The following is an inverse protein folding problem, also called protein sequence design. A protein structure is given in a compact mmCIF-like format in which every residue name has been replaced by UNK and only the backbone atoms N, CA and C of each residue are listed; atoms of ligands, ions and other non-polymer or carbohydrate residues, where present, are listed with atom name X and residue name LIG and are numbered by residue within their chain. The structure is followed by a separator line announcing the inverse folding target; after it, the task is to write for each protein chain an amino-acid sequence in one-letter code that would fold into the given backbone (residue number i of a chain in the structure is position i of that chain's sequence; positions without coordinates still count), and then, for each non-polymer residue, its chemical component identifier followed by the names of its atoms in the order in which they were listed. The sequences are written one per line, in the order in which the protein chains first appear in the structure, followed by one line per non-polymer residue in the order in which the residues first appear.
data_IF_946364779133
#
_entry.id   IF_946364779133
#
_cell.length_a   1.000
_cell.length_b   1.000
_cell.length_c   1.000
_cell.angle_alpha   90.00
_cell.angle_beta   90.00
_cell.angle_gamma   90.00
#
_symmetry.space_group_name_H-M   'P 1'
#
loop_
_entity.id
_entity.type
_entity.pdbx_description
1 polymer ?
#
# COMPACT_ATOMS: atom_id res chain seq x y z
N UNK A 1 24.08 49.69 -10.63
CA UNK A 1 24.26 48.03 -10.94
C UNK A 1 23.58 47.33 -9.34
N UNK A 2 22.34 47.53 -9.26
CA UNK A 2 21.86 46.50 -7.90
C UNK A 2 21.26 45.11 -8.87
N UNK A 3 22.29 43.89 -8.29
CA UNK A 3 22.25 42.71 -8.65
C UNK A 3 21.33 41.94 -8.00
N UNK A 4 19.54 42.14 -7.95
CA UNK A 4 18.49 41.52 -7.73
C UNK A 4 19.25 39.61 -7.88
N UNK A 5 19.66 39.71 -6.78
CA UNK A 5 19.38 37.85 -6.78
C UNK A 5 18.27 37.77 -6.19
N UNK A 6 17.52 37.68 -6.92
CA UNK A 6 15.88 37.33 -6.94
C UNK A 6 16.35 35.57 -6.49
N UNK A 7 16.32 35.31 -5.03
CA UNK A 7 16.30 33.35 -4.66
C UNK A 7 15.47 32.65 -5.34
N UNK A 8 15.82 32.37 -6.38
CA UNK A 8 14.72 30.98 -6.74
C UNK A 8 14.08 30.57 -5.80
N UNK A 9 13.17 30.26 -5.49
CA UNK A 9 12.48 29.89 -4.63
C UNK A 9 12.09 28.40 -4.92
N UNK A 10 12.71 27.31 -4.22
CA UNK A 10 12.74 25.82 -4.68
C UNK A 10 11.34 25.70 -5.09
N UNK A 11 11.09 24.81 -6.08
CA UNK A 11 9.56 24.56 -6.22
C UNK A 11 8.59 24.02 -4.99
N UNK A 12 7.60 24.19 -4.56
CA UNK A 12 6.76 23.36 -3.24
C UNK A 12 6.83 22.01 -3.62
N UNK A 13 6.89 21.18 -2.96
CA UNK A 13 7.20 19.78 -3.15
C UNK A 13 6.19 19.34 -3.76
N UNK A 14 5.72 18.22 -4.60
CA UNK A 14 4.24 17.63 -5.33
C UNK A 14 3.51 17.18 -3.77
N UNK A 15 2.43 17.04 -4.09
CA UNK A 15 1.41 16.56 -3.25
C UNK A 15 1.83 15.03 -2.82
N UNK A 16 1.57 14.45 -1.80
CA UNK A 16 1.52 13.13 -1.08
C UNK A 16 0.51 12.29 -1.67
N UNK A 17 0.55 11.30 -2.42
CA UNK A 17 -0.55 10.53 -2.93
C UNK A 17 -1.39 10.33 -1.45
N UNK A 18 -2.80 10.48 -1.53
CA UNK A 18 -3.49 10.13 0.07
C UNK A 18 -4.40 9.20 -0.74
N UNK A 19 -5.03 8.06 0.48
CA UNK A 19 -6.06 7.38 0.09
C UNK A 19 -6.60 7.57 1.43
N UNK A 20 -8.23 7.71 1.23
CA UNK A 20 -9.31 8.22 1.64
C UNK A 20 -9.53 7.19 2.61
N UNK A 21 -9.57 7.14 4.33
CA UNK A 21 -9.67 5.68 5.08
C UNK A 21 -10.39 6.54 6.25
N UNK A 22 -11.72 5.98 6.08
CA UNK A 22 -13.11 6.71 6.99
C UNK A 22 -12.77 7.85 6.67
N UNK A 23 -12.61 8.80 7.56
CA UNK A 23 -12.83 10.43 7.71
C UNK A 23 -11.24 11.08 6.98
N UNK A 24 -10.42 10.21 6.96
CA UNK A 24 -9.12 10.97 7.00
C UNK A 24 -8.60 10.23 5.96
N UNK A 25 -7.76 11.44 5.36
CA UNK A 25 -6.44 11.50 3.70
C UNK A 25 -5.54 10.66 4.23
N UNK A 26 -4.89 9.45 4.18
CA UNK A 26 -3.80 8.98 5.00
C UNK A 26 -2.90 8.42 3.90
N UNK A 27 -1.61 9.07 3.65
CA UNK A 27 -0.56 8.68 2.91
C UNK A 27 -0.56 7.29 2.73
N UNK A 28 -0.13 7.05 1.32
CA UNK A 28 -0.21 6.40 0.37
C UNK A 28 1.54 5.78 -0.64
N UNK A 29 2.13 6.71 0.14
CA UNK A 29 4.02 6.93 -0.22
C UNK A 29 4.85 5.98 0.06
N UNK A 30 5.80 5.83 -0.72
CA UNK A 30 7.11 5.49 -0.13
C UNK A 30 7.45 5.90 1.05
N UNK A 31 8.50 5.37 2.13
CA UNK A 31 9.32 6.36 3.36
C UNK A 31 9.91 7.88 2.78
N UNK A 32 10.88 7.22 1.99
CA UNK A 32 11.70 7.97 1.33
C UNK A 32 11.31 9.27 0.91
N UNK A 33 10.08 9.07 -0.35
CA UNK A 33 9.37 10.13 -0.61
C UNK A 33 8.81 11.10 0.50
N UNK A 34 8.28 10.41 1.58
CA UNK A 34 7.16 10.89 2.19
C UNK A 34 8.41 12.00 3.66
N UNK A 35 9.67 11.61 3.49
CA UNK A 35 10.99 12.43 4.24
C UNK A 35 11.32 13.55 3.51
N UNK A 36 11.41 13.02 2.40
CA UNK A 36 11.60 14.16 1.17
C UNK A 36 10.69 15.22 1.45
N UNK A 37 9.56 15.17 1.25
CA UNK A 37 8.60 16.17 1.22
C UNK A 37 8.51 16.58 3.01
N UNK A 38 8.45 16.22 4.03
CA UNK A 38 8.41 16.80 5.29
C UNK A 38 9.75 17.43 5.34
N UNK A 39 10.98 17.47 4.77
CA UNK A 39 11.82 17.89 5.00
C UNK A 39 12.04 19.19 4.08
N UNK A 40 11.09 19.23 3.11
CA UNK A 40 11.24 20.47 1.76
C UNK A 40 10.56 21.52 3.19
N UNK A 41 10.91 23.40 2.52
CA UNK A 41 10.39 24.20 3.19
C UNK A 41 9.09 24.39 3.34
N UNK A 42 8.31 24.84 4.23
CA UNK A 42 7.09 24.93 4.86
C UNK A 42 6.67 23.98 5.98
N UNK A 43 5.41 24.87 6.73
CA UNK A 43 4.96 24.27 8.13
C UNK A 43 4.26 22.84 7.75
N UNK A 44 4.34 21.89 8.64
CA UNK A 44 3.71 20.61 8.32
C UNK A 44 3.43 19.95 9.60
N UNK A 45 2.16 20.05 9.92
CA UNK A 45 2.05 19.00 11.18
C UNK A 45 1.89 17.69 10.93
N UNK A 46 2.07 16.33 11.61
CA UNK A 46 1.84 15.15 11.04
C UNK A 46 1.63 14.33 12.01
N UNK A 47 0.51 13.82 11.88
CA UNK A 47 0.20 12.35 12.74
C UNK A 47 0.12 11.32 12.23
N UNK A 48 0.23 10.14 13.28
CA UNK A 48 0.02 8.83 12.88
C UNK A 48 -1.21 8.24 13.38
N UNK A 49 -1.72 7.79 12.17
CA UNK A 49 -2.89 6.89 12.56
C UNK A 49 -3.04 5.50 12.52
N UNK A 50 -3.58 4.78 13.53
CA UNK A 50 -3.38 3.26 13.46
C UNK A 50 -4.85 2.86 14.27
N UNK A 51 -5.35 1.79 14.32
CA UNK A 51 -6.66 1.18 14.83
C UNK A 51 -7.52 1.83 16.02
N UNK A 52 -6.42 2.26 17.17
CA UNK A 52 -6.60 2.85 18.19
C UNK A 52 -7.28 4.07 17.85
N UNK A 53 -6.09 4.92 16.97
CA UNK A 53 -6.71 6.29 16.43
C UNK A 53 -7.72 6.35 16.10
N UNK A 54 -7.88 5.55 14.98
CA UNK A 54 -9.55 5.55 14.66
C UNK A 54 -11.09 5.02 15.68
N UNK A 55 -10.80 3.94 16.39
CA UNK A 55 -12.06 4.08 17.17
C UNK A 55 -11.66 5.41 18.22
N UNK A 56 -10.62 5.98 18.60
CA UNK A 56 -10.55 7.03 19.69
C UNK A 56 -11.71 8.15 18.75
N UNK A 57 -11.35 8.25 17.78
CA UNK A 57 -11.81 9.63 16.82
C UNK A 57 -13.17 9.62 16.45
N UNK A 58 -13.26 8.19 15.92
CA UNK A 58 -14.92 7.91 16.09
C UNK A 58 -16.00 8.25 17.41
N UNK A 59 -15.52 8.30 18.70
CA UNK A 59 -15.96 8.73 20.21
C UNK A 59 -15.64 9.58 20.18
N UNK A 60 -14.42 10.96 20.04
CA UNK A 60 -14.35 11.95 20.83
C UNK A 60 -14.10 12.88 19.64
N UNK A 61 -14.79 13.94 19.03
CA UNK A 61 -14.63 15.01 18.46
C UNK A 61 -13.82 15.86 18.52
N UNK A 62 -13.18 16.19 19.76
CA UNK A 62 -12.06 17.02 19.97
C UNK A 62 -11.12 16.44 18.87
N UNK A 63 -10.75 14.94 19.20
CA UNK A 63 -9.98 14.38 18.87
C UNK A 63 -9.88 14.04 17.81
N UNK A 64 -11.09 13.64 16.96
CA UNK A 64 -11.24 13.62 15.44
C UNK A 64 -10.35 14.76 14.76
N UNK A 65 -11.29 16.25 15.29
CA UNK A 65 -10.75 17.83 14.69
C UNK A 65 -8.97 17.99 15.13
N UNK A 66 -8.79 17.16 15.79
CA UNK A 66 -6.76 17.05 15.74
C UNK A 66 -6.47 16.87 15.13
N UNK A 67 -6.84 15.16 14.61
CA UNK A 67 -6.18 14.60 13.31
C UNK A 67 -6.57 14.88 12.17
N UNK A 68 -7.98 15.69 11.81
CA UNK A 68 -7.81 16.51 10.85
C UNK A 68 -7.25 17.61 10.46
N UNK A 69 -6.56 18.00 11.52
CA UNK A 69 -5.80 19.57 11.41
C UNK A 69 -4.66 19.36 11.01
N UNK A 70 -4.03 17.93 10.91
CA UNK A 70 -2.91 17.83 10.22
C UNK A 70 -2.68 17.99 8.62
N UNK A 71 -1.64 18.37 8.33
CA UNK A 71 -1.36 17.99 6.81
C UNK A 71 -0.90 17.11 5.92
N UNK A 72 -0.54 16.29 7.23
CA UNK A 72 -0.24 14.56 6.87
C UNK A 72 -0.47 13.81 8.07
N UNK A 73 -1.11 12.87 7.26
CA UNK A 73 -1.60 11.46 8.17
C UNK A 73 -0.75 10.18 7.84
N UNK A 74 0.13 9.87 8.32
CA UNK A 74 1.08 8.51 8.60
C UNK A 74 0.07 7.38 8.62
N UNK A 75 0.67 6.15 7.87
CA UNK A 75 0.09 5.25 8.25
C UNK A 75 0.85 4.04 9.47
N UNK A 76 0.21 3.76 10.27
CA UNK A 76 0.85 3.28 11.42
C UNK A 76 -0.06 1.65 11.91
N UNK A 77 1.04 1.00 11.44
CA UNK A 77 0.25 -0.61 11.76
C UNK A 77 -0.27 -1.82 10.88
N UNK A 78 -0.78 -2.95 11.37
CA UNK A 78 -1.25 -3.75 10.49
C UNK A 78 -3.44 -3.32 10.10
N UNK A 79 -3.90 -2.83 11.01
CA UNK A 79 -5.08 -2.19 10.84
C UNK A 79 -5.22 -1.63 9.72
N UNK A 80 -4.41 -0.60 9.91
CA UNK A 80 -4.59 0.12 8.71
C UNK A 80 -4.50 0.15 7.24
N UNK A 81 -3.06 -1.24 7.54
CA UNK A 81 -2.97 -1.48 5.88
C UNK A 81 -4.36 -2.69 5.68
N UNK A 82 -4.84 -3.10 7.08
CA UNK A 82 -6.05 -3.88 6.51
C UNK A 82 -7.64 -2.59 5.81
N UNK A 83 -7.21 -1.54 6.41
CA UNK A 83 -8.44 -0.81 5.97
C UNK A 83 -7.62 -0.30 4.50
N UNK A 84 -6.75 -0.05 4.21
CA UNK A 84 -6.17 -0.02 2.03
C UNK A 84 -6.81 -1.29 1.69
N UNK A 85 -7.05 -2.23 2.20
CA UNK A 85 -7.09 -3.31 1.81
C UNK A 85 -8.51 -3.51 1.11
N UNK A 86 -9.48 -2.95 2.27
CA UNK A 86 -11.28 -2.97 2.15
C UNK A 86 -11.05 -1.84 1.34
N UNK A 87 -10.56 -0.56 1.13
CA UNK A 87 -11.16 0.00 0.14
C UNK A 87 -10.41 -0.47 -1.38
N UNK A 88 -9.65 -1.14 -1.51
CA UNK A 88 -8.80 -2.23 -3.00
C UNK A 88 -7.61 -0.96 -3.02
N UNK A 89 -7.03 -0.44 -1.80
CA UNK A 89 -5.74 -0.32 -1.99
C UNK A 89 -4.73 -0.75 -1.39
N UNK A 90 -3.53 -0.97 -2.02
CA UNK A 90 -1.94 -1.17 -1.02
C UNK A 90 -1.57 -0.29 -0.17
N UNK A 91 -0.98 -0.36 0.93
CA UNK A 91 -0.15 0.26 1.76
C UNK A 91 0.92 0.42 1.39
N UNK A 92 1.77 1.59 0.82
CA UNK A 92 2.75 1.49 0.55
C UNK A 92 3.87 0.71 1.18
N UNK A 93 3.74 1.53 2.52
CA UNK A 93 5.03 1.39 3.55
C UNK A 93 4.20 1.49 5.27
N UNK A 94 4.32 0.45 6.13
CA UNK A 94 4.04 0.74 7.19
C UNK A 94 4.87 1.94 7.86
N UNK A 95 4.63 2.77 8.13
CA UNK A 95 4.90 4.25 8.35
C UNK A 95 5.28 3.88 10.28
N UNK A 96 5.69 3.42 11.10
CA UNK A 96 4.96 3.51 12.18
C UNK A 96 6.63 4.52 13.00
N UNK A 97 5.42 5.19 13.88
CA UNK A 97 6.77 6.61 14.48
C UNK A 97 8.08 5.76 14.74
N UNK A 98 8.10 4.20 15.57
CA UNK A 98 9.36 3.56 16.07
C UNK A 98 10.71 3.54 15.22
N UNK A 99 10.17 3.13 13.51
CA UNK A 99 10.90 3.03 12.62
C UNK A 99 11.40 4.55 12.08
N UNK A 100 9.75 4.87 11.60
CA UNK A 100 10.51 5.97 10.84
C UNK A 100 10.83 7.58 11.68
N UNK A 101 10.42 7.59 12.77
CA UNK A 101 11.44 8.77 13.60
C UNK A 101 12.77 9.32 13.14
N UNK A 102 13.44 7.96 13.38
CA UNK A 102 14.52 7.44 13.72
C UNK A 102 15.20 8.37 11.82
N UNK A 103 14.68 7.20 10.88
CA UNK A 103 14.97 7.33 9.78
C UNK A 103 14.54 8.74 8.97
N UNK A 104 13.43 9.90 9.85
CA UNK A 104 13.28 11.10 9.36
C UNK A 104 14.80 12.05 10.31
N UNK A 105 15.43 11.50 11.16
CA UNK A 105 16.11 12.28 11.68
C UNK A 105 17.54 12.11 10.91
N UNK A 106 17.74 10.94 10.85
CA UNK A 106 18.70 10.70 9.90
C UNK A 106 19.20 11.68 8.68
N UNK A 107 17.85 11.71 8.12
CA UNK A 107 18.22 12.32 6.56
C UNK A 107 18.12 13.97 6.81
N UNK A 108 17.28 14.17 8.04
CA UNK A 108 17.87 15.52 8.70
C UNK A 108 18.47 16.36 8.91
N UNK A 109 19.57 15.46 9.50
CA UNK A 109 20.55 15.89 10.11
C UNK A 109 21.95 15.90 9.08
N UNK A 110 21.44 14.97 7.63
CA UNK A 110 22.38 15.22 6.71
C UNK A 110 21.96 16.42 5.91
N UNK A 111 20.71 17.12 6.15
CA UNK A 111 20.46 18.51 5.96
C UNK A 111 20.84 19.82 6.88
N UNK A 112 21.33 19.52 7.84
CA UNK A 112 21.86 20.74 9.24
C UNK A 112 20.48 20.43 10.02
N UNK A 113 19.62 20.19 9.91
CA UNK A 113 18.44 20.08 10.80
C UNK A 113 18.29 19.57 12.14
N UNK A 114 18.05 20.80 12.84
CA UNK A 114 18.04 20.33 14.39
C UNK A 114 16.13 19.41 14.79
N UNK A 115 16.80 18.94 16.40
CA UNK A 115 15.40 18.33 16.59
C UNK A 115 15.38 19.08 18.37
N UNK A 116 14.29 19.15 18.39
CA UNK A 116 13.56 19.51 19.88
C UNK A 116 12.65 18.00 20.47
N UNK A 117 12.98 17.58 21.36
CA UNK A 117 12.26 16.52 22.24
C UNK A 117 11.09 16.37 22.96
N UNK A 118 9.97 16.65 22.92
CA UNK A 118 8.96 17.30 24.06
C UNK A 118 8.04 16.03 24.33
N UNK A 119 8.08 15.28 25.53
CA UNK A 119 6.96 14.56 25.62
C UNK A 119 8.47 13.38 26.83
N UNK A 120 7.37 12.02 27.15
CA UNK A 120 7.89 11.28 28.01
C UNK A 120 7.32 11.76 29.62
N UNK A 121 7.52 10.64 30.65
CA UNK A 121 8.19 10.68 31.68
C UNK A 121 9.57 11.80 32.09
N UNK A 122 9.46 12.41 32.86
CA UNK A 122 10.99 12.66 33.63
C UNK A 122 12.30 12.09 32.98
N UNK A 123 13.36 12.55 32.19
CA UNK A 123 14.28 11.43 32.05
C UNK A 123 13.85 10.86 30.93
N UNK A 124 12.97 10.70 30.30
CA UNK A 124 12.27 9.96 29.38
C UNK A 124 13.47 10.64 27.88
N UNK A 125 13.03 11.95 27.85
CA UNK A 125 13.14 12.73 26.68
C UNK A 125 14.94 13.00 26.44
N UNK A 126 15.35 13.27 27.83
CA UNK A 126 16.55 13.24 27.77
C UNK A 126 17.64 11.97 27.53
N UNK A 127 17.33 10.40 28.01
CA UNK A 127 17.73 9.45 27.40
C UNK A 127 17.39 9.30 26.16
N UNK A 128 16.39 9.46 25.32
CA UNK A 128 16.01 9.61 23.79
C UNK A 128 16.91 10.40 23.43
N UNK A 129 17.21 11.48 23.80
CA UNK A 129 18.00 12.55 23.03
C UNK A 129 19.30 11.86 22.96
N UNK A 130 19.59 11.47 24.35
CA UNK A 130 21.31 10.68 24.07
C UNK A 130 21.32 9.69 23.46
N UNK A 131 20.55 8.77 23.12
CA UNK A 131 20.20 7.70 22.10
C UNK A 131 20.61 7.76 20.71
N UNK A 132 19.66 8.97 20.52
CA UNK A 132 19.46 9.37 19.20
C UNK A 132 21.00 10.08 18.66
N UNK A 133 21.58 11.13 19.31
CA UNK A 133 22.95 11.76 19.70
C UNK A 133 24.06 10.53 18.93
N UNK A 134 24.05 9.64 19.70
CA UNK A 134 24.71 8.54 19.71
C UNK A 134 24.40 7.37 18.65
N UNK A 135 23.22 7.32 17.82
CA UNK A 135 23.08 6.12 17.00
C UNK A 135 23.25 7.64 15.37
N UNK A 136 23.34 8.40 15.65
CA UNK A 136 22.99 9.50 14.09
C UNK A 136 24.08 10.37 14.31
N UNK A 137 24.76 9.94 13.49
CA UNK A 137 25.77 11.22 13.70
C UNK A 137 25.49 12.41 13.04
N UNK A 138 25.95 13.85 13.67
CA UNK A 138 25.81 14.92 13.21
C UNK A 138 24.40 15.46 13.34
N UNK A 139 23.50 14.07 14.13
CA UNK A 139 22.28 15.22 15.07
C UNK A 139 22.58 16.31 15.66
N UNK A 140 21.68 17.67 15.43
CA UNK A 140 21.51 18.46 16.34
C UNK A 140 20.49 18.44 17.19
N UNK A 141 20.13 17.63 18.68
CA UNK A 141 19.75 18.23 19.76
C UNK A 141 19.23 19.59 20.35
N UNK A 142 18.45 20.38 19.91
CA UNK A 142 18.17 21.82 19.96
C UNK A 142 17.78 21.84 21.42
N UNK A 143 16.92 20.74 22.19
CA UNK A 143 16.64 20.51 23.36
C UNK A 143 15.67 19.43 23.80
N UNK A 144 15.54 18.92 24.91
CA UNK A 144 14.31 18.57 25.54
C UNK A 144 13.61 19.31 26.85
N UNK A 145 12.16 18.44 26.87
CA UNK A 145 11.48 18.72 27.96
C UNK A 145 10.53 17.52 27.97
N UNK A 146 10.19 17.25 29.41
CA UNK A 146 8.90 16.35 29.94
C UNK A 146 7.87 16.61 29.23
N UNK A 147 6.87 15.40 29.28
CA UNK A 147 5.47 15.53 29.03
C UNK A 147 4.74 15.75 29.44
N UNK A 148 4.92 15.41 30.93
CA UNK A 148 3.79 15.43 32.08
C UNK A 148 3.73 16.90 33.11
N UNK A 149 5.34 16.82 33.85
CA UNK A 149 5.43 18.01 34.80
C UNK A 149 5.91 19.25 33.92
N UNK A 150 6.13 19.20 32.88
CA UNK A 150 6.63 20.00 31.81
C UNK A 150 5.88 20.79 30.84
N UNK A 151 4.59 19.79 30.56
CA UNK A 151 3.60 20.20 30.11
C UNK A 151 2.63 20.78 30.91
N UNK A 152 2.44 20.88 32.25
CA UNK A 152 1.71 21.55 32.95
C UNK A 152 1.57 23.02 32.69
N UNK A 153 2.41 23.91 32.67
CA UNK A 153 2.97 25.10 32.03
C UNK A 153 3.10 24.91 30.56
N UNK A 154 2.13 25.24 29.73
CA UNK A 154 2.07 25.05 28.54
C UNK A 154 2.93 26.16 27.41
N UNK A 155 2.75 27.16 28.10
CA UNK A 155 3.47 28.57 28.12
C UNK A 155 4.70 28.78 27.96
N UNK A 156 5.76 28.29 29.13
CA UNK A 156 6.93 27.74 29.39
C UNK A 156 7.39 26.21 28.54
N UNK A 157 6.56 25.77 27.74
CA UNK A 157 6.72 24.29 26.97
C UNK A 157 6.69 25.35 25.65
N UNK A 158 5.56 25.94 25.13
CA UNK A 158 6.28 26.70 24.11
C UNK A 158 6.92 27.77 24.12
N UNK A 159 7.51 28.36 24.80
CA UNK A 159 8.78 29.31 25.06
C UNK A 159 10.02 28.38 24.85
N UNK A 160 10.28 27.56 25.71
CA UNK A 160 11.34 26.66 25.62
C UNK A 160 11.37 26.00 24.01
N UNK A 161 10.64 25.87 23.34
CA UNK A 161 10.55 24.77 22.13
C UNK A 161 11.12 26.29 21.42
N UNK A 162 10.30 27.05 20.88
CA UNK A 162 10.78 28.60 20.27
C UNK A 162 11.81 29.05 20.68
N UNK A 163 12.36 29.24 21.73
CA UNK A 163 14.12 29.52 22.12
C UNK A 163 14.76 28.81 21.10
N UNK A 164 14.58 27.40 21.49
CA UNK A 164 15.57 26.40 20.94
C UNK A 164 16.42 26.81 19.19
N UNK A 165 15.14 27.48 18.78
CA UNK A 165 15.79 27.48 17.08
C UNK A 165 15.27 25.98 16.60
N UNK A 166 14.36 24.87 16.89
CA UNK A 166 14.84 23.67 16.57
C UNK A 166 14.15 23.84 14.91
N UNK A 167 14.38 22.82 14.36
CA UNK A 167 13.76 22.96 12.68
C UNK A 167 12.95 21.77 12.86
N UNK A 168 12.71 20.81 14.22
CA UNK A 168 12.11 19.64 13.93
C UNK A 168 10.97 19.68 15.40
N UNK A 169 10.20 19.43 15.49
CA UNK A 169 9.63 19.21 17.29
C UNK A 169 8.95 17.89 17.17
N UNK A 170 9.32 16.55 18.12
CA UNK A 170 8.56 15.43 18.07
C UNK A 170 7.94 15.34 19.48
N UNK A 171 6.44 15.25 19.68
CA UNK A 171 5.84 15.27 20.94
C UNK A 171 5.69 13.73 21.06
N UNK A 172 5.97 13.46 22.46
CA UNK A 172 5.37 12.42 22.66
C UNK A 172 4.36 11.67 24.04
N UNK A 173 3.77 12.58 23.94
CA UNK A 173 2.80 12.07 25.27
C UNK A 173 1.48 11.65 25.02
N UNK A 174 1.28 10.65 23.86
CA UNK A 174 0.27 9.54 23.65
C UNK A 174 -0.59 9.89 22.84
N UNK A 175 -1.62 9.47 22.53
CA UNK A 175 -2.79 9.64 21.60
C UNK A 175 -3.98 9.42 23.08
N UNK A 176 -4.85 10.54 23.18
CA UNK A 176 -4.75 11.44 22.37
C UNK A 176 -3.85 13.06 22.43
N UNK A 177 -3.52 12.79 23.74
CA UNK A 177 -2.94 14.20 24.45
C UNK A 177 -1.87 14.91 23.28
N UNK A 178 -1.18 14.25 22.69
CA UNK A 178 -0.01 14.77 21.75
C UNK A 178 -0.47 15.81 20.63
N UNK A 179 -1.66 14.88 20.29
CA UNK A 179 -2.23 15.38 18.95
C UNK A 179 -3.49 16.34 18.93
N UNK A 180 -4.14 16.16 19.97
CA UNK A 180 -5.06 17.79 20.54
C UNK A 180 -3.66 18.88 21.68
N UNK A 181 -2.50 18.41 21.48
CA UNK A 181 -1.62 19.89 21.92
C UNK A 181 -1.13 20.17 21.00
N UNK A 182 -0.91 19.42 19.62
CA UNK A 182 -0.38 20.02 18.34
C UNK A 182 -1.48 20.95 17.77
N UNK A 183 -2.28 20.11 17.95
CA UNK A 183 -3.31 21.03 16.93
C UNK A 183 -4.24 22.41 17.91
N UNK A 184 -3.97 22.63 19.14
CA UNK A 184 -4.90 23.68 19.98
C UNK A 184 -3.28 24.50 20.10
N UNK A 185 -2.15 23.97 20.09
CA UNK A 185 -0.79 24.93 19.76
C UNK A 185 0.20 24.80 18.67
N UNK A 186 -0.34 24.30 17.50
CA UNK A 186 0.41 24.75 16.45
C UNK A 186 1.14 26.11 15.72
N UNK A 187 -0.11 26.62 15.79
CA UNK A 187 -0.14 28.31 15.58
C UNK A 187 1.23 28.88 16.40
N UNK A 188 1.54 28.66 17.86
CA UNK A 188 2.11 29.22 18.70
C UNK A 188 3.81 28.79 18.45
N UNK A 189 3.90 27.63 17.87
CA UNK A 189 4.84 26.92 17.71
C UNK A 189 5.78 27.96 16.72
N UNK A 190 7.15 27.46 16.69
CA UNK A 190 8.20 28.21 15.55
C UNK A 190 8.75 27.17 14.69
N UNK A 191 9.03 25.88 15.23
CA UNK A 191 9.74 24.67 14.49
C UNK A 191 8.75 24.58 13.16
N UNK A 192 9.16 24.70 12.03
CA UNK A 192 8.34 23.81 10.97
C UNK A 192 8.07 22.53 10.54
N UNK A 193 8.64 21.66 11.12
CA UNK A 193 8.07 20.58 11.35
C UNK A 193 7.36 19.49 12.22
N UNK A 194 5.91 19.98 12.65
CA UNK A 194 5.58 19.32 14.06
C UNK A 194 4.84 17.87 13.77
N UNK A 195 5.73 16.61 15.05
CA UNK A 195 5.05 15.20 14.75
C UNK A 195 4.88 14.83 16.18
N UNK A 196 3.68 14.14 16.01
CA UNK A 196 3.59 13.48 16.87
C UNK A 196 4.07 11.99 17.34
N UNK A 197 4.93 11.68 18.10
CA UNK A 197 5.41 10.15 17.93
C UNK A 197 5.03 9.45 18.36
N UNK A 198 3.90 9.74 19.76
CA UNK A 198 3.70 8.42 20.37
C UNK A 198 4.83 7.83 21.66
N UNK A 199 5.07 6.23 21.61
CA UNK A 199 6.13 5.93 22.16
C UNK A 199 7.35 5.95 22.04
N UNK A 200 7.72 6.50 20.58
CA UNK A 200 9.06 6.70 20.31
C UNK A 200 10.33 6.88 21.61
N UNK A 201 10.05 7.74 22.45
CA UNK A 201 10.81 7.96 23.48
C UNK A 201 11.09 7.03 24.28
N UNK A 202 10.25 6.43 24.59
CA UNK A 202 9.58 4.78 25.65
C UNK A 202 10.96 3.95 24.85
N UNK A 203 10.92 3.52 23.89
CA UNK A 203 11.31 2.89 22.97
C UNK A 203 13.21 3.31 23.23
N UNK A 204 13.23 4.57 22.58
CA UNK A 204 14.51 4.89 22.76
C UNK A 204 15.32 5.38 23.81
N UNK A 205 14.82 5.39 24.87
CA UNK A 205 15.05 5.40 26.46
C UNK A 205 15.15 4.26 27.11
N UNK A 206 14.98 3.20 26.04
CA UNK A 206 14.50 1.76 27.01
C UNK A 206 13.90 1.68 28.12
N UNK A 207 12.64 2.20 28.64
CA UNK A 207 11.54 1.97 29.39
C UNK A 207 10.78 0.79 28.75
N UNK A 208 10.91 0.68 27.33
CA UNK A 208 9.56 -0.03 27.29
C UNK A 208 10.55 -1.19 25.95
N UNK A 209 10.59 -2.60 26.08
CA UNK A 209 10.96 -3.74 25.53
C UNK A 209 10.55 -3.78 23.85
N UNK A 210 11.14 -3.76 22.68
CA UNK A 210 10.64 -4.01 21.49
C UNK A 210 10.40 -5.60 21.30
N UNK A 211 9.26 -6.19 20.46
CA UNK A 211 9.06 -7.38 20.43
C UNK A 211 10.56 -7.89 19.66
N UNK A 212 11.01 -9.62 20.17
CA UNK A 212 11.60 -9.82 19.24
C UNK A 212 11.66 -9.81 18.16
N UNK A 213 12.41 -10.16 17.49
CA UNK A 213 12.97 -9.87 15.44
C UNK A 213 11.47 -10.63 15.31
N UNK A 214 11.30 -12.10 15.36
CA UNK A 214 10.99 -13.08 14.87
C UNK A 214 9.13 -12.73 14.92
N UNK A 215 8.51 -12.44 15.97
CA UNK A 215 7.38 -11.89 16.21
C UNK A 215 7.05 -10.47 15.22
N UNK A 216 7.89 -9.38 14.94
CA UNK A 216 8.29 -8.44 14.23
C UNK A 216 8.01 -8.99 12.90
N UNK A 217 8.65 -9.96 12.73
CA UNK A 217 8.48 -10.58 11.44
C UNK A 217 6.68 -11.01 10.88
N UNK A 218 6.60 -11.73 12.02
CA UNK A 218 4.94 -12.30 11.94
C UNK A 218 4.28 -11.10 12.13
N UNK A 219 4.02 -10.11 12.09
CA UNK A 219 3.43 -9.06 12.11
C UNK A 219 2.78 -9.34 13.54
N UNK A 220 3.36 -10.06 14.87
CA UNK A 220 2.66 -10.51 16.34
C UNK A 220 3.30 -9.54 17.51
N UNK A 221 3.33 -8.45 17.26
CA UNK A 221 3.94 -7.12 17.96
C UNK A 221 2.88 -6.76 18.90
N UNK A 222 1.88 -7.28 18.75
CA UNK A 222 0.72 -6.43 19.44
C UNK A 222 0.28 -8.08 20.81
N UNK A 223 0.68 -9.10 20.41
CA UNK A 223 0.88 -10.22 21.38
C UNK A 223 2.09 -10.23 22.68
N UNK A 224 3.07 -9.25 21.85
CA UNK A 224 4.20 -8.95 22.66
C UNK A 224 3.68 -7.77 23.46
N UNK A 225 3.39 -7.23 23.02
CA UNK A 225 2.96 -5.63 23.98
C UNK A 225 1.96 -6.42 24.81
N UNK A 226 0.58 -7.03 24.48
CA UNK A 226 -0.14 -7.35 25.63
C UNK A 226 0.24 -8.53 26.48
N UNK A 227 1.32 -9.28 26.68
CA UNK A 227 2.20 -10.07 27.78
C UNK A 227 2.83 -8.65 28.37
N UNK A 228 3.46 -7.89 28.12
CA UNK A 228 4.03 -6.79 28.58
C UNK A 228 3.77 -6.18 29.31
N UNK A 229 2.49 -5.10 28.71
CA UNK A 229 1.50 -4.24 29.17
C UNK A 229 0.05 -4.74 29.26
N UNK A 230 -0.44 -5.76 29.87
CA UNK A 230 -1.33 -6.59 29.80
C UNK A 230 -3.01 -5.81 30.14
N UNK A 231 -2.76 -5.05 31.69
CA UNK A 231 -4.22 -4.03 31.49
C UNK A 231 -4.05 -3.20 30.85
N UNK A 232 -3.39 -2.32 30.07
CA UNK A 232 -3.25 -1.20 29.33
C UNK A 232 -3.59 -1.35 27.82
N UNK A 233 -2.93 -2.95 27.72
CA UNK A 233 -3.22 -3.46 26.25
C UNK A 233 -4.30 -4.32 26.14
N UNK A 234 -5.38 -4.82 26.82
CA UNK A 234 -6.55 -5.35 26.82
C UNK A 234 -7.41 -4.84 26.35
N UNK A 235 -7.79 -3.56 26.67
CA UNK A 235 -8.81 -2.82 26.00
C UNK A 235 -8.30 -2.17 24.68
N UNK A 236 -7.41 -1.91 24.77
CA UNK A 236 -6.98 -1.54 22.96
C UNK A 236 -7.15 -2.98 22.19
N UNK A 237 -6.45 -4.09 22.38
CA UNK A 237 -6.42 -5.10 21.45
C UNK A 237 -7.55 -6.43 21.44
N UNK A 238 -8.08 -6.27 23.02
CA UNK A 238 -9.64 -7.30 22.84
C UNK A 238 -10.67 -6.77 22.23
N UNK A 239 -11.29 -5.57 22.89
CA UNK A 239 -11.52 -4.74 22.49
C UNK A 239 -11.58 -3.79 21.60
N UNK A 240 -10.80 -2.92 21.16
CA UNK A 240 -10.44 -2.35 20.16
C UNK A 240 -10.39 -2.68 18.69
N UNK A 241 -9.86 -3.87 18.87
CA UNK A 241 -9.63 -4.47 17.43
C UNK A 241 -10.53 -5.02 16.81
N UNK A 242 -11.60 -5.49 17.41
CA UNK A 242 -12.84 -5.62 16.98
C UNK A 242 -14.04 -4.57 16.51
N UNK A 243 -14.04 -3.71 17.45
CA UNK A 243 -14.51 -2.68 16.96
C UNK A 243 -13.83 -1.95 15.76
N UNK A 244 -12.44 -1.44 15.39
CA UNK A 244 -11.88 -1.28 14.42
C UNK A 244 -12.27 -2.71 13.02
N UNK A 245 -12.42 -3.56 13.08
CA UNK A 245 -12.42 -4.32 12.32
C UNK A 245 -14.19 -4.31 12.04
N UNK A 246 -15.03 -3.57 12.65
CA UNK A 246 -16.21 -3.72 12.52
C UNK A 246 -16.81 -2.72 11.69
N UNK A 247 -15.54 -1.57 11.93
CA UNK A 247 -15.61 0.14 11.32
C UNK A 247 -14.82 -0.11 10.09
N UNK A 248 -13.84 -0.80 9.96
CA UNK A 248 -13.82 -1.37 8.52
C UNK A 248 -14.59 -1.69 7.63
N UNK A 249 -15.27 -2.54 7.67
CA UNK A 249 -16.17 -3.60 7.17
C UNK A 249 -17.23 -2.25 6.74
N UNK A 250 -17.57 -1.36 7.35
CA UNK A 250 -18.47 -0.28 6.90
C UNK A 250 -17.55 0.41 5.83
N UNK A 251 -16.48 0.50 5.44
CA UNK A 251 -15.61 0.62 4.31
C UNK A 251 -16.26 0.26 2.96
N UNK A 252 -16.85 -1.32 3.62
CA UNK A 252 -16.80 -1.71 1.91
C UNK A 252 -17.98 -1.82 1.31
N UNK A 253 -18.70 -1.60 0.28
CA UNK A 253 -19.26 -1.33 -0.94
C UNK A 253 -19.98 -2.86 -0.42
N UNK A 254 -21.62 -3.08 0.33
CA UNK A 254 -22.26 -4.05 -0.09
C UNK A 254 -21.52 -5.23 -1.25
N UNK A 255 -22.37 -4.15 -2.36
CA UNK A 255 -21.99 -4.63 -3.39
C UNK A 255 -20.68 -5.78 -3.93
N UNK A 256 -19.28 -5.14 -3.45
CA UNK A 256 -17.92 -5.96 -3.05
C UNK A 256 -17.98 -7.14 -3.00
N UNK A 257 -18.90 -6.85 -1.54
CA UNK A 257 -19.25 -8.31 -0.60
C UNK A 257 -19.22 -9.73 -1.55
N UNK A 258 -20.35 -9.30 -1.61
CA UNK A 258 -21.25 -10.07 -2.62
C UNK A 258 -20.35 -10.74 -3.87
N UNK A 259 -20.17 -9.42 -5.02
CA UNK A 259 -18.89 -9.59 -6.16
C UNK A 259 -17.60 -10.91 -5.63
N UNK A 260 -17.35 -10.01 -4.46
CA UNK A 260 -16.39 -11.02 -3.40
C UNK A 260 -17.04 -12.46 -3.05
N UNK A 261 -17.84 -13.10 -2.64
CA UNK A 261 -18.64 -14.13 -2.74
C UNK A 261 -18.56 -15.15 -3.69
N UNK A 262 -19.00 -14.47 -5.02
CA UNK A 262 -19.30 -14.78 -6.18
C UNK A 262 -17.73 -15.75 -6.81
N UNK A 263 -16.60 -14.49 -6.90
CA UNK A 263 -15.62 -14.84 -7.20
C UNK A 263 -14.78 -15.99 -6.51
N UNK A 264 -15.10 -15.80 -4.76
CA UNK A 264 -14.46 -16.92 -4.23
C UNK A 264 -15.04 -18.53 -4.51
N UNK A 265 -16.42 -18.50 -4.57
CA UNK A 265 -16.87 -19.61 -4.67
C UNK A 265 -16.69 -20.23 -6.17
N UNK A 266 -16.78 -19.23 -6.96
CA UNK A 266 -16.73 -19.83 -8.56
C UNK A 266 -15.01 -20.19 -8.55
N UNK A 267 -14.17 -19.79 -8.11
CA UNK A 267 -12.53 -19.51 -8.26
C UNK A 267 -12.51 -21.24 -7.14
N UNK A 268 -12.85 -21.71 -5.99
CA UNK A 268 -12.87 -22.77 -5.92
C UNK A 268 -13.83 -24.04 -5.97
N UNK A 269 -14.78 -23.68 -6.71
CA UNK A 269 -14.92 -24.77 -7.80
C UNK A 269 -14.68 -25.19 -8.84
N UNK A 270 -13.44 -23.92 -9.69
CA UNK A 270 -12.52 -24.78 -10.94
C UNK A 270 -11.56 -25.13 -10.29
N UNK A 271 -11.02 -24.66 -9.12
CA UNK A 271 -9.99 -25.58 -8.50
C UNK A 271 -10.33 -26.77 -7.89
N UNK A 272 -11.33 -27.03 -7.38
CA UNK A 272 -11.56 -28.33 -6.69
C UNK A 272 -12.08 -29.30 -8.20
N UNK A 273 -12.66 -28.73 -9.53
CA UNK A 273 -13.08 -29.53 -10.68
C UNK A 273 -11.89 -30.14 -11.37
N UNK A 274 -11.23 -28.71 -11.72
CA UNK A 274 -9.83 -29.09 -12.42
C UNK A 274 -8.34 -29.78 -11.54
N UNK A 275 -8.67 -29.77 -10.15
CA UNK A 275 -7.19 -30.23 -9.84
C UNK A 275 -6.56 -31.15 -10.20
N UNK A 276 -6.97 -32.32 -10.30
CA UNK A 276 -6.41 -33.61 -11.36
C UNK A 276 -5.44 -32.90 -12.20
N UNK A 277 -6.14 -32.22 -13.40
CA UNK A 277 -5.44 -31.41 -14.42
C UNK A 277 -4.27 -30.83 -14.14
N UNK A 278 -4.30 -29.46 -12.91
CA UNK A 278 -3.45 -28.99 -12.54
C UNK A 278 -2.26 -29.88 -12.50
N UNK A 279 -2.52 -30.96 -11.38
CA UNK A 279 -1.25 -32.06 -11.11
C UNK A 279 -0.72 -32.76 -11.98
N UNK A 280 -1.73 -33.26 -13.16
CA UNK A 280 -1.23 -33.83 -14.32
C UNK A 280 -0.06 -32.86 -15.42
N UNK A 281 -0.88 -31.36 -15.38
CA UNK A 281 -0.20 -30.47 -16.19
C UNK A 281 1.01 -30.37 -15.18
N UNK A 282 1.04 -29.93 -13.91
CA UNK A 282 2.46 -29.80 -13.19
C UNK A 282 3.58 -31.27 -13.34
N UNK A 283 2.98 -32.15 -13.33
CA UNK A 283 4.00 -33.53 -13.73
C UNK A 283 4.45 -33.39 -15.10
N UNK A 284 3.76 -32.99 -15.99
CA UNK A 284 4.10 -33.03 -17.75
C UNK A 284 5.10 -31.86 -17.89
N UNK A 285 5.04 -30.79 -17.00
CA UNK A 285 5.84 -29.55 -16.99
C UNK A 285 7.21 -29.90 -16.54
N UNK A 286 7.38 -30.62 -15.37
CA UNK A 286 8.81 -31.23 -14.65
C UNK A 286 9.54 -31.96 -15.64
N UNK A 287 8.63 -32.74 -16.24
CA UNK A 287 9.10 -34.08 -16.91
C UNK A 287 9.42 -33.56 -18.54
N UNK A 288 9.16 -32.44 -18.97
CA UNK A 288 9.60 -31.77 -20.23
C UNK A 288 10.74 -31.26 -20.02
N UNK A 289 10.99 -30.47 -18.79
CA UNK A 289 11.91 -29.14 -18.57
C UNK A 289 12.35 -29.45 -16.88
N UNK A 290 13.29 -29.30 -16.62
CA UNK A 290 14.11 -28.66 -15.40
C UNK A 290 13.56 -26.88 -15.04
N UNK A 291 13.20 -27.12 -14.03
CA UNK A 291 12.94 -25.75 -12.89
C UNK A 291 11.70 -25.88 -12.85
N UNK A 292 11.09 -24.60 -12.23
CA UNK A 292 9.38 -24.36 -11.55
C UNK A 292 8.75 -24.81 -12.16
N UNK A 293 7.13 -24.96 -12.21
CA UNK A 293 6.03 -25.50 -12.53
C UNK A 293 5.66 -24.13 -13.05
N UNK A 294 5.85 -23.17 -12.05
CA UNK A 294 4.95 -21.92 -12.26
C UNK A 294 5.56 -20.58 -12.72
N UNK A 295 5.12 -20.24 -13.38
CA UNK A 295 5.71 -18.89 -14.32
C UNK A 295 5.15 -17.54 -13.83
N UNK A 296 5.51 -16.19 -13.22
CA UNK A 296 5.12 -15.37 -12.33
C UNK A 296 5.45 -14.21 -13.42
N UNK A 297 4.57 -13.61 -13.89
CA UNK A 297 4.34 -11.78 -14.11
C UNK A 297 4.15 -10.98 -13.64
N UNK A 298 4.65 -9.78 -13.59
CA UNK A 298 4.03 -8.49 -13.37
C UNK A 298 2.56 -8.41 -14.32
N UNK A 299 1.81 -7.44 -13.50
CA UNK A 299 0.98 -7.08 -14.50
C UNK A 299 0.24 -5.96 -13.72
N UNK A 300 -0.58 -4.85 -13.95
CA UNK A 300 -1.56 -3.75 -13.31
C UNK A 300 -2.97 -4.39 -13.23
N UNK A 301 -2.80 -4.26 -11.65
CA UNK A 301 -4.28 -4.20 -11.33
C UNK A 301 -5.14 -3.31 -10.73
N UNK A 302 -6.18 -3.13 -9.77
CA UNK A 302 -7.15 -2.23 -9.54
C UNK A 302 -6.23 -1.01 -9.10
N UNK A 303 -6.24 0.10 -9.33
CA UNK A 303 -5.89 1.82 -8.99
C UNK A 303 -4.65 0.97 -9.20
N UNK A 304 -4.01 0.84 -10.50
CA UNK A 304 -2.77 1.34 -10.86
C UNK A 304 -1.57 0.18 -10.17
N UNK A 305 -1.67 -1.07 -9.12
CA UNK A 305 -1.32 -1.51 -8.16
C UNK A 305 -0.69 -2.74 -8.83
N UNK A 306 0.79 -2.51 -8.58
CA UNK A 306 1.42 -4.29 -9.36
C UNK A 306 0.89 -5.56 -8.95
N UNK A 307 0.72 -6.58 -9.64
CA UNK A 307 0.60 -7.95 -9.10
C UNK A 307 1.29 -8.81 -9.47
N UNK A 308 1.58 -10.12 -9.08
CA UNK A 308 2.44 -11.43 -9.46
C UNK A 308 1.25 -12.48 -10.63
N UNK A 309 1.24 -12.18 -11.46
CA UNK A 309 -0.04 -13.10 -12.05
C UNK A 309 0.89 -14.24 -12.78
N UNK A 310 0.25 -15.14 -11.98
CA UNK A 310 0.14 -17.11 -11.84
C UNK A 310 0.03 -17.37 -13.20
N UNK A 311 1.01 -17.95 -14.04
CA UNK A 311 1.08 -18.90 -14.96
C UNK A 311 1.48 -20.26 -14.58
N UNK A 312 1.29 -21.37 -15.65
CA UNK A 312 2.25 -22.78 -16.07
C UNK A 312 3.13 -22.46 -16.90
N UNK A 313 4.11 -22.60 -16.32
CA UNK A 313 5.45 -22.27 -17.59
C UNK A 313 5.17 -23.52 -18.76
N UNK A 314 5.26 -22.28 -19.74
CA UNK A 314 5.04 -23.23 -20.86
C UNK A 314 6.28 -22.62 -22.17
N UNK A 315 7.13 -22.15 -21.07
CA UNK A 315 8.52 -21.20 -22.03
C UNK A 315 9.63 -21.78 -21.18
N UNK A 316 11.18 -21.83 -21.85
CA UNK A 316 12.07 -22.03 -21.33
C UNK A 316 12.80 -21.09 -20.24
N UNK A 317 13.57 -21.46 -19.17
CA UNK A 317 13.74 -20.31 -17.93
C UNK A 317 14.18 -19.48 -18.40
N UNK A 318 14.99 -19.41 -19.67
CA UNK A 318 15.76 -18.47 -19.73
C UNK A 318 15.04 -17.36 -21.06
N UNK A 319 13.51 -17.43 -21.26
CA UNK A 319 13.06 -17.22 -22.22
C UNK A 319 12.54 -15.40 -22.04
N UNK A 320 12.68 -15.40 -21.02
CA UNK A 320 12.81 -14.00 -20.32
C UNK A 320 14.26 -13.19 -21.01
N UNK A 321 15.14 -13.81 -20.70
CA UNK A 321 16.87 -13.00 -20.85
C UNK A 321 16.58 -12.90 -22.60
N UNK A 322 16.17 -14.03 -22.93
CA UNK A 322 16.31 -13.92 -24.82
C UNK A 322 14.79 -13.08 -25.44
N UNK A 323 13.99 -12.65 -24.63
CA UNK A 323 13.09 -12.04 -25.33
C UNK A 323 13.50 -10.37 -26.25
N UNK A 324 14.59 -9.29 -25.84
CA UNK A 324 15.07 -8.87 -26.02
C UNK A 324 15.59 -9.09 -27.68
N UNK A 325 16.63 -9.70 -27.63
CA UNK A 325 17.15 -10.47 -28.78
C UNK A 325 15.97 -10.94 -30.19
N UNK A 326 14.72 -11.40 -29.61
CA UNK A 326 13.58 -11.28 -30.36
C UNK A 326 12.21 -10.51 -30.52
N UNK A 327 12.59 -9.11 -30.07
CA UNK A 327 11.50 -8.11 -30.34
C UNK A 327 11.65 -7.71 -32.19
N UNK A 328 12.86 -7.93 -32.37
CA UNK A 328 12.65 -7.58 -33.93
C UNK A 328 12.20 -8.50 -34.85
N UNK A 329 11.59 -9.81 -34.35
CA UNK A 329 10.70 -10.53 -35.22
C UNK A 329 9.83 -11.26 -34.84
N UNK A 330 8.99 -9.42 -34.02
CA UNK A 330 7.66 -9.63 -33.56
C UNK A 330 6.79 -10.07 -35.22
N UNK A 331 5.90 -10.71 -35.26
CA UNK A 331 4.67 -10.60 -36.32
C UNK A 331 3.50 -9.34 -36.60
N UNK A 332 4.03 -8.27 -35.63
CA UNK A 332 2.59 -7.84 -34.78
C UNK A 332 2.81 -6.18 -34.84
N UNK A 333 2.65 -5.27 -35.36
CA UNK A 333 3.63 -4.02 -35.15
C UNK A 333 2.43 -3.53 -33.53
N UNK A 334 2.98 -2.68 -32.77
CA UNK A 334 2.55 -2.23 -31.47
C UNK A 334 3.53 -2.61 -30.73
N UNK A 335 3.02 -2.54 -29.51
CA UNK A 335 3.30 -2.93 -27.83
C UNK A 335 3.69 -4.59 -27.69
N UNK A 336 2.22 -5.10 -27.87
CA UNK A 336 2.41 -6.22 -27.85
C UNK A 336 3.57 -7.48 -28.85
N UNK A 337 4.36 -7.78 -28.48
CA UNK A 337 4.80 -8.96 -29.33
C UNK A 337 3.97 -10.25 -29.54
N UNK A 338 3.98 -10.60 -30.66
CA UNK A 338 3.02 -12.06 -30.89
C UNK A 338 4.58 -12.54 -32.06
N UNK A 339 4.70 -13.57 -32.22
CA UNK A 339 5.56 -14.41 -32.88
C UNK A 339 4.65 -15.66 -33.04
N UNK A 340 4.30 -16.03 -34.16
CA UNK A 340 3.93 -17.35 -34.72
C UNK A 340 4.97 -18.91 -34.30
N UNK A 341 5.65 -18.62 -34.47
CA UNK A 341 6.80 -19.70 -34.01
C UNK A 341 8.26 -19.43 -32.79
N UNK A 342 7.51 -19.27 -31.78
CA UNK A 342 8.53 -18.86 -30.39
C UNK A 342 9.22 -19.91 -30.35
N UNK A 343 10.61 -19.70 -30.11
CA UNK A 343 11.76 -21.12 -30.08
C UNK A 343 11.67 -21.20 -28.75
N UNK A 344 11.53 -20.05 -27.73
CA UNK A 344 11.87 -20.81 -26.71
C UNK A 344 10.67 -21.23 -25.79
N UNK A 345 9.57 -21.60 -26.78
CA UNK A 345 8.20 -22.69 -26.36
C UNK A 345 8.80 -24.35 -26.32
N UNK A 346 8.11 -24.30 -25.22
CA UNK A 346 8.26 -25.82 -24.68
C UNK A 346 7.73 -26.87 -25.39
N UNK A 347 7.73 -28.24 -25.66
CA UNK A 347 7.12 -29.25 -26.31
C UNK A 347 5.71 -29.41 -25.40
N UNK A 348 5.67 -29.63 -24.50
CA UNK A 348 4.53 -29.43 -23.74
C UNK A 348 3.87 -27.76 -23.62
N UNK A 349 4.54 -27.10 -23.37
CA UNK A 349 4.77 -25.37 -23.62
C UNK A 349 3.01 -24.82 -24.78
N UNK A 350 3.48 -25.74 -25.93
CA UNK A 350 2.81 -25.97 -26.88
C UNK A 350 1.70 -26.09 -26.98
N UNK A 351 1.64 -27.37 -26.43
CA UNK A 351 -0.07 -28.04 -26.01
C UNK A 351 -0.85 -27.10 -25.28
N UNK A 352 -0.21 -26.86 -23.86
CA UNK A 352 -0.63 -25.56 -23.06
C UNK A 352 -1.14 -24.03 -23.28
N UNK A 353 -0.24 -23.68 -24.45
CA UNK A 353 -0.85 -22.59 -24.85
C UNK A 353 -2.05 -22.36 -25.93
N UNK A 354 -1.37 -23.81 -26.69
CA UNK A 354 -2.94 -24.09 -27.82
C UNK A 354 -4.48 -24.55 -27.03
N UNK A 355 -4.27 -24.39 -26.12
CA UNK A 355 -5.59 -25.22 -25.11
C UNK A 355 -6.11 -24.54 -23.94
N UNK A 356 -4.97 -23.08 -24.14
CA UNK A 356 -5.35 -22.13 -23.01
C UNK A 356 -4.94 -22.50 -21.17
N UNK A 357 -4.49 -23.85 -21.18
CA UNK A 357 -3.88 -24.16 -19.78
C UNK A 357 -3.26 -23.91 -19.29
N UNK A 358 -2.03 -23.18 -19.99
CA UNK A 358 -1.02 -22.46 -19.60
C UNK A 358 -1.28 -21.25 -18.48
N UNK A 359 -2.54 -20.45 -18.46
CA UNK A 359 -3.77 -19.72 -17.84
C UNK A 359 -4.60 -19.96 -16.65
N UNK A 360 -4.50 -21.05 -16.84
CA UNK A 360 -5.26 -21.85 -15.30
C UNK A 360 -5.01 -21.44 -14.03
N UNK A 361 -3.63 -20.98 -13.81
CA UNK A 361 -3.18 -20.91 -12.61
C UNK A 361 -3.60 -20.08 -12.30
N UNK A 362 -4.05 -18.57 -12.39
CA UNK A 362 -4.84 -17.37 -12.78
C UNK A 362 -5.73 -17.50 -11.57
N UNK A 363 -6.61 -18.47 -11.44
CA UNK A 363 -7.84 -18.54 -10.61
C UNK A 363 -6.72 -18.14 -9.44
N UNK A 364 -5.74 -18.86 -9.48
CA UNK A 364 -5.26 -18.59 -7.89
C UNK A 364 -5.13 -17.25 -7.24
N UNK A 365 -4.65 -16.51 -8.53
CA UNK A 365 -4.95 -15.06 -8.35
C UNK A 365 -6.04 -14.29 -7.63
N UNK A 366 -7.36 -14.79 -7.56
CA UNK A 366 -8.43 -14.38 -7.30
C UNK A 366 -8.57 -14.94 -5.92
N UNK A 367 -8.35 -16.33 -5.46
CA UNK A 367 -8.34 -16.40 -4.35
C UNK A 367 -7.53 -15.43 -3.15
N UNK A 368 -6.35 -14.83 -3.94
CA UNK A 368 -5.23 -13.72 -3.31
C UNK A 368 -6.31 -12.75 -3.15
N UNK A 369 -6.72 -12.61 -3.94
CA UNK A 369 -7.79 -11.04 -4.49
C UNK A 369 -6.83 -10.51 -5.27
N UNK A 370 -6.14 -10.43 -5.82
CA UNK A 370 -5.32 -9.64 -7.07
C UNK A 370 -6.42 -9.63 -8.14
N UNK A 371 -7.24 -10.34 -8.58
CA UNK A 371 -7.93 -10.71 -9.84
C UNK A 371 -9.49 -11.26 -9.05
N UNK A 372 -10.25 -10.90 -10.48
CA UNK A 372 -11.79 -11.67 -10.70
C UNK A 372 -12.23 -12.26 -11.30
N UNK A 373 -13.62 -13.04 -11.04
CA UNK A 373 -13.55 -13.74 -12.17
C UNK A 373 -13.52 -13.22 -13.32
N UNK A 374 -14.57 -12.16 -13.51
CA UNK A 374 -15.05 -10.88 -14.30
C UNK A 374 -14.57 -9.62 -14.28
N UNK A 375 -13.71 -9.18 -15.19
CA UNK A 375 -13.37 -7.84 -15.24
C UNK A 375 -12.03 -7.65 -16.26
N UNK A 376 -11.42 -6.30 -16.71
CA UNK A 376 -11.11 -6.08 -17.72
C UNK A 376 -9.81 -6.96 -17.46
N UNK A 377 -8.90 -7.10 -18.75
CA UNK A 377 -7.51 -7.95 -19.37
C UNK A 377 -6.46 -7.10 -18.15
N UNK A 378 -5.47 -8.35 -17.66
CA UNK A 378 -4.41 -7.41 -16.59
C UNK A 378 -3.37 -7.14 -17.63
N UNK A 379 -3.47 -6.14 -17.73
CA UNK A 379 -2.18 -5.38 -18.71
C UNK A 379 -0.66 -4.77 -18.05
N UNK A 380 0.13 -5.16 -18.87
CA UNK A 380 1.50 -5.29 -18.99
C UNK A 380 1.90 -3.44 -17.46
N UNK A 381 3.03 -3.67 -17.10
CA UNK A 381 2.94 -1.94 -16.78
C UNK A 381 3.66 -1.05 -17.66
N UNK A 382 4.29 -1.47 -19.24
CA UNK A 382 4.47 -1.14 -19.75
C UNK A 382 3.61 -0.50 -20.75
N UNK A 383 2.18 -1.52 -20.99
CA UNK A 383 1.26 -1.04 -21.83
C UNK A 383 0.11 0.20 -20.86
N UNK A 384 0.65 0.10 -19.36
CA UNK A 384 -0.36 0.86 -18.75
C UNK A 384 -0.05 2.33 -19.00
N UNK A 385 1.68 2.19 -18.59
CA UNK A 385 2.48 3.73 -18.82
C UNK A 385 2.06 4.14 -20.10
N UNK A 386 1.54 3.64 -21.25
CA UNK A 386 1.21 3.84 -22.54
C UNK A 386 0.30 4.34 -22.97
N UNK A 387 -0.99 3.99 -22.15
CA UNK A 387 -2.06 4.54 -21.34
C UNK A 387 -2.43 6.05 -21.77
N UNK A 388 -3.81 6.34 -22.93
CA UNK A 388 -4.18 7.45 -22.64
C UNK A 388 -4.68 8.11 -21.70
N UNK A 389 -5.03 9.03 -20.81
CA UNK A 389 -5.85 9.40 -19.74
C UNK A 389 -7.11 8.49 -19.29
N UNK A 390 -8.24 8.34 -20.49
CA UNK A 390 -9.06 7.95 -20.53
C UNK A 390 -8.94 6.35 -20.47
N UNK A 391 -8.25 5.44 -20.49
CA UNK A 391 -7.96 4.27 -20.85
C UNK A 391 -7.49 3.61 -19.44
N UNK A 392 -6.64 5.06 -18.36
CA UNK A 392 -6.82 4.53 -17.01
C UNK A 392 -7.79 4.30 -16.28
N UNK A 393 -8.99 4.54 -16.41
CA UNK A 393 -10.19 4.05 -16.16
C UNK A 393 -10.92 2.67 -15.86
N UNK A 394 -9.71 2.06 -16.89
CA UNK A 394 -9.87 0.00 -16.75
C UNK A 394 -9.48 -0.18 -15.32
N UNK A 395 -8.20 0.63 -14.85
CA UNK A 395 -7.86 -0.18 -13.46
C UNK A 395 -9.02 0.50 -12.59
N UNK A 396 -9.93 0.90 -12.81
CA UNK A 396 -11.05 1.18 -11.34
C UNK A 396 -11.27 -0.14 -10.30
N UNK A 397 -11.15 -1.29 -11.39
CA UNK A 397 -11.55 -2.66 -10.99
C UNK A 397 -10.76 -3.78 -10.76
N UNK A 398 -10.70 -4.61 -10.37
CA UNK A 398 -10.19 -5.92 -10.26
C UNK A 398 -9.99 -6.44 -11.91
N UNK A 399 -8.78 -6.39 -12.20
CA UNK A 399 -8.79 -7.32 -13.87
C UNK A 399 -9.50 -8.71 -13.50
N UNK A 400 -10.16 -9.53 -14.34
CA UNK A 400 -10.75 -10.89 -14.70
C UNK A 400 -9.90 -11.66 -15.62
N UNK A 401 -10.56 -12.80 -15.31
CA UNK A 401 -10.30 -14.04 -16.38
C UNK A 401 -11.04 -14.35 -17.46
N UNK A 402 -12.18 -13.14 -17.49
CA UNK A 402 -12.89 -13.35 -18.60
C UNK A 402 -13.49 -11.72 -18.51
N UNK A 403 -13.89 -10.85 -19.15
CA UNK A 403 -14.47 -9.73 -19.52
C UNK A 403 -15.26 -9.44 -20.92
N UNK A 404 -15.79 -8.25 -20.99
CA UNK A 404 -16.81 -7.63 -21.58
C UNK A 404 -16.58 -8.34 -23.03
N UNK A 405 -15.26 -8.22 -23.44
CA UNK A 405 -14.71 -7.56 -25.18
C UNK A 405 -14.66 -9.19 -25.11
N UNK A 406 -13.52 -10.16 -24.28
CA UNK A 406 -13.37 -11.17 -24.38
C UNK A 406 -14.86 -12.39 -24.83
N UNK A 407 -16.12 -11.67 -24.68
CA UNK A 407 -16.68 -12.65 -24.81
C UNK A 407 -17.64 -11.97 -26.42
N UNK A 408 -17.41 -10.82 -26.43
CA UNK A 408 -18.16 -10.29 -27.50
C UNK A 408 -17.64 -10.10 -28.86
N UNK A 409 -15.80 -10.15 -28.86
CA UNK A 409 -15.51 -10.42 -30.29
C UNK A 409 -14.08 -10.66 -30.43
N UNK A 410 -13.81 -10.23 -29.03
CA UNK A 410 -12.13 -10.77 -29.14
C UNK A 410 -11.38 -10.16 -29.83
N UNK A 411 -10.48 -10.51 -30.71
CA UNK A 411 -9.02 -9.94 -31.71
C UNK A 411 -9.70 -8.72 -32.94
N UNK A 412 -10.96 -8.63 -32.63
CA UNK A 412 -11.23 -8.28 -34.00
C UNK A 412 -12.17 -6.75 -33.07
N UNK A 413 -11.75 -6.46 -32.13
CA UNK A 413 -12.75 -5.48 -31.17
C UNK A 413 -11.21 -4.03 -31.38
N UNK A 414 -11.57 -3.39 -32.15
CA UNK A 414 -10.32 -2.12 -32.13
C UNK A 414 -10.06 -1.63 -30.15
N UNK A 415 -8.61 -1.05 -30.01
CA UNK A 415 -8.41 -0.76 -29.09
C UNK A 415 -9.03 0.49 -27.69
N UNK A 416 -9.85 1.48 -28.73
CA UNK A 416 -10.43 2.24 -28.34
C UNK A 416 -12.56 2.21 -27.60
N UNK A 417 -12.55 0.87 -28.50
CA UNK A 417 -13.97 -0.08 -28.49
C UNK A 417 -13.55 -0.74 -27.05
N UNK A 418 -12.56 -1.30 -26.76
CA UNK A 418 -12.36 -2.56 -25.77
C UNK A 418 -12.22 -1.67 -24.61
N UNK A 419 -11.52 -0.08 -24.25
CA UNK A 419 -11.43 0.40 -23.63
C UNK A 419 -13.12 0.77 -22.84
N UNK A 420 -13.74 1.10 -24.08
CA UNK A 420 -15.40 1.57 -23.54
C UNK A 420 -16.07 0.20 -22.90
N UNK A 421 -15.68 -0.65 -23.56
CA UNK A 421 -16.78 -1.82 -22.73
C UNK A 421 -16.07 -2.03 -21.58
N UNK A 422 -14.56 -1.83 -21.41
CA UNK A 422 -14.34 -2.36 -19.87
C UNK A 422 -14.57 -1.28 -18.61
N UNK A 423 -14.61 0.26 -19.29
CA UNK A 423 -15.19 1.40 -18.04
C UNK A 423 -16.50 1.55 -18.09
N UNK A 424 -17.23 0.73 -19.66
CA UNK A 424 -18.71 0.41 -18.90
C UNK A 424 -18.81 -0.36 -18.11
N UNK A 425 -18.57 -1.46 -18.21
CA UNK A 425 -18.47 -3.17 -17.01
C UNK A 425 -18.07 -2.22 -15.52
N UNK A 426 -16.69 -1.10 -15.42
CA UNK A 426 -15.93 -0.62 -14.26
C UNK A 426 -17.61 0.21 -13.94
N UNK A 427 -18.48 0.78 -14.33
CA UNK A 427 -19.45 1.35 -14.46
C UNK A 427 -20.81 0.44 -13.46
N UNK A 428 -21.43 -0.66 -14.54
CA UNK A 428 -22.30 -1.40 -14.32
C UNK A 428 -22.15 -2.40 -13.71
N UNK A 429 -21.22 -2.99 -13.36
CA UNK A 429 -20.90 -4.37 -13.34
C UNK A 429 -21.82 -4.73 -11.47
N UNK A 430 -22.19 -5.96 -11.81
CA UNK A 430 -23.10 -6.53 -10.95
C UNK A 430 -22.95 -8.45 -10.99
N UNK A 431 -22.83 -9.19 -9.82
CA UNK A 431 -22.93 -10.43 -10.14
C UNK A 431 -23.70 -10.72 -11.01
N UNK A 432 -25.24 -10.54 -11.38
CA UNK A 432 -25.88 -11.09 -12.39
C UNK A 432 -25.21 -11.01 -14.00
N UNK A 433 -24.86 -9.85 -13.73
CA UNK A 433 -23.65 -8.99 -15.15
C UNK A 433 -22.88 -10.20 -15.40
N UNK A 434 -21.80 -10.88 -14.35
CA UNK A 434 -20.54 -11.60 -14.01
C UNK A 434 -21.01 -12.79 -14.36
N UNK A 435 -22.42 -13.34 -14.16
CA UNK A 435 -22.62 -14.76 -14.33
C UNK A 435 -22.98 -14.81 -15.64
N UNK A 436 -23.92 -14.03 -16.71
CA UNK A 436 -23.81 -13.95 -17.62
C UNK A 436 -22.24 -13.64 -18.81
N UNK A 437 -21.60 -13.06 -18.09
CA UNK A 437 -20.65 -12.92 -18.99
C UNK A 437 -19.66 -14.54 -18.85
N UNK A 438 -19.57 -15.20 -17.53
CA UNK A 438 -19.29 -16.20 -17.25
C UNK A 438 -19.80 -17.16 -18.06
N UNK A 439 -20.80 -17.36 -18.51
CA UNK A 439 -21.93 -18.32 -19.20
C UNK A 439 -21.64 -17.92 -20.72
N UNK A 440 -21.29 -17.08 -21.20
CA UNK A 440 -21.29 -16.97 -22.43
C UNK A 440 -19.57 -17.17 -22.75
N UNK A 441 -18.59 -17.00 -21.57
CA UNK A 441 -17.23 -17.34 -21.49
C UNK A 441 -17.33 -19.12 -21.58
N UNK A 442 -18.45 -19.56 -21.39
CA UNK A 442 -18.22 -21.60 -21.45
C UNK A 442 -18.74 -21.83 -22.96
N UNK A 443 -19.78 -20.84 -23.25
CA UNK A 443 -20.33 -20.99 -24.65
C UNK A 443 -19.34 -20.46 -25.68
N UNK A 444 -18.24 -19.72 -25.50
CA UNK A 444 -17.59 -19.40 -26.35
C UNK A 444 -16.16 -20.41 -26.59
N UNK A 445 -16.22 -20.97 -25.44
CA UNK A 445 -14.77 -21.73 -25.32
C UNK A 445 -15.25 -23.05 -25.82
N UNK A 446 -16.54 -23.38 -25.59
CA UNK A 446 -16.89 -25.08 -26.74
C UNK A 446 -17.37 -24.69 -27.73
N UNK A 447 -17.30 -23.94 -28.34
CA UNK A 447 -17.68 -23.72 -29.60
C UNK A 447 -16.25 -23.11 -30.09
N UNK A 448 -15.53 -23.28 -29.68
CA UNK A 448 -14.19 -22.73 -30.64
C UNK A 448 -13.80 -21.32 -31.23
N UNK A 449 -14.88 -20.75 -31.38
CA UNK A 449 -15.08 -19.40 -31.67
C UNK A 449 -13.86 -18.04 -31.51
N UNK A 450 -12.85 -18.02 -32.09
CA UNK A 450 -12.21 -16.95 -32.38
C UNK A 450 -10.45 -17.30 -31.77
N UNK A 451 -10.60 -18.82 -31.56
CA UNK A 451 -9.30 -19.61 -31.39
C UNK A 451 -8.54 -19.38 -32.45
N UNK A 452 -7.60 -18.64 -32.78
CA UNK A 452 -6.13 -18.32 -34.41
C UNK A 452 -5.21 -18.68 -34.00
#
# INVERSE_FOLDING_TARGET
MHHDHAAFALPAPEPLTTVRLFDFDVVSESGDRVVDHLLAPGRRRVHFVNAHCINLAARDLSYARALRSADVVLPDGAGIELAFRAVGHRMAENLNGTDFGPRLLAEAAGRGKSVFLFGGRPGTADAAAARLARDIPGLVIAGTRDGYEGARDTEAAIRAINASGADILMVAMGVPLQDQWIADHGDDLTPPLTLGVGALFDFLAGNVSRAPRLLRKVRGEWLWRLAVEPRRMFRRYVIGNPEFLFRTLGLIAPHTIAKRAFDLLVAGAVILALSPLFALTALAIKADTRGPVFFRQTRVGRNGQPFSMLKFRSMAVDAEARRDALLATSDRSGVCFKSRTDPRVTRVGRLLRRYSIDELPQVFNVLTGDMSIVGPRPALPNEVAAYPPRALGRLAVKPGLTGVWQVSGRAEIGFDKMVDMDIAYARTRSVLLDAVLLALTFRAVLTGRGAY
#
